data_IF_853859634414
#
_entry.id   IF_853859634414
#
_cell.length_a   1.000
_cell.length_b   1.000
_cell.length_c   1.000
_cell.angle_alpha   90.00
_cell.angle_beta   90.00
_cell.angle_gamma   90.00
#
_symmetry.space_group_name_H-M   'P 1'
#
loop_
_entity.id
_entity.type
_entity.pdbx_description
1 polymer ?
#
# COMPACT_ATOMS: atom_id res chain seq x y z
N UNK A 1 -57.30 -32.94 -33.50
CA UNK A 1 -56.52 -31.68 -33.11
C UNK A 1 -55.69 -32.03 -31.90
N UNK A 2 -54.36 -32.11 -31.91
CA UNK A 2 -53.46 -31.71 -30.34
C UNK A 2 -52.79 -30.33 -30.85
N UNK A 3 -52.76 -29.49 -30.06
CA UNK A 3 -51.81 -28.41 -30.25
C UNK A 3 -50.82 -28.87 -29.43
N UNK A 4 -49.80 -28.68 -29.29
CA UNK A 4 -48.59 -28.94 -28.31
C UNK A 4 -48.11 -27.68 -28.57
N UNK A 5 -48.07 -27.16 -26.98
CA UNK A 5 -47.48 -26.04 -26.27
C UNK A 5 -45.95 -25.99 -25.95
N UNK A 6 -45.34 -25.24 -26.42
CA UNK A 6 -43.65 -24.97 -25.98
C UNK A 6 -43.29 -24.10 -24.76
N UNK A 7 -43.26 -24.84 -23.77
CA UNK A 7 -42.85 -24.04 -22.84
C UNK A 7 -40.97 -23.66 -23.03
N UNK A 8 -41.16 -21.76 -23.58
CA UNK A 8 -39.75 -21.35 -23.58
C UNK A 8 -39.11 -21.32 -21.70
N UNK A 9 -38.39 -22.45 -21.39
CA UNK A 9 -37.41 -21.85 -20.32
C UNK A 9 -36.48 -20.60 -20.18
N UNK A 10 -37.07 -19.24 -19.65
CA UNK A 10 -36.23 -18.74 -19.18
C UNK A 10 -35.42 -18.97 -18.30
N UNK A 11 -33.55 -19.28 -19.09
CA UNK A 11 -31.97 -19.42 -18.01
C UNK A 11 -32.35 -17.97 -17.59
N UNK A 12 -32.33 -17.99 -16.39
CA UNK A 12 -31.70 -17.09 -15.38
C UNK A 12 -30.39 -16.65 -14.99
N UNK A 13 -29.05 -15.90 -15.53
CA UNK A 13 -28.07 -15.81 -15.59
C UNK A 13 -27.88 -15.59 -14.16
N UNK A 14 -27.28 -16.33 -13.13
CA UNK A 14 -26.80 -15.75 -12.09
C UNK A 14 -25.64 -14.18 -12.30
N UNK A 15 -25.88 -13.18 -11.69
CA UNK A 15 -25.23 -12.31 -11.52
C UNK A 15 -23.57 -12.76 -11.40
N UNK A 16 -22.13 -12.60 -12.20
CA UNK A 16 -21.03 -12.67 -11.77
C UNK A 16 -20.60 -11.41 -10.63
N UNK A 17 -20.04 -12.12 -9.84
CA UNK A 17 -19.62 -11.52 -8.49
C UNK A 17 -18.95 -10.48 -9.13
N UNK A 18 -19.25 -8.87 -8.41
CA UNK A 18 -18.90 -7.94 -9.00
C UNK A 18 -17.30 -7.87 -8.82
N UNK A 19 -16.44 -7.61 -9.25
CA UNK A 19 -14.88 -7.95 -9.08
C UNK A 19 -14.13 -7.24 -7.71
N UNK A 20 -14.97 -5.98 -7.27
CA UNK A 20 -14.39 -6.14 -6.22
C UNK A 20 -15.50 -5.90 -4.84
N UNK A 21 -16.04 -6.74 -5.23
CA UNK A 21 -17.07 -6.84 -4.09
C UNK A 21 -16.75 -7.66 -2.64
N UNK A 22 -16.74 -7.24 -1.31
CA UNK A 22 -16.57 -7.80 -0.02
C UNK A 22 -17.18 -7.97 0.87
N UNK A 23 -17.42 -8.73 1.93
CA UNK A 23 -18.05 -8.43 3.35
C UNK A 23 -17.45 -7.38 4.26
N UNK A 24 -18.11 -6.42 4.13
CA UNK A 24 -17.79 -5.24 4.89
C UNK A 24 -18.04 -5.25 6.31
N UNK A 25 -18.64 -6.23 6.85
CA UNK A 25 -18.55 -6.31 7.90
C UNK A 25 -17.44 -6.85 8.62
N UNK A 26 -17.70 -8.33 7.84
CA UNK A 26 -16.31 -9.33 8.10
C UNK A 26 -14.98 -8.32 8.31
N UNK A 27 -14.62 -7.47 7.02
CA UNK A 27 -13.68 -6.74 7.08
C UNK A 27 -13.35 -5.87 7.95
N UNK A 28 -14.84 -5.15 9.07
CA UNK A 28 -14.50 -4.30 9.64
C UNK A 28 -14.16 -5.15 10.97
N UNK A 29 -14.51 -6.08 11.20
CA UNK A 29 -14.56 -7.19 12.84
C UNK A 29 -12.60 -7.55 12.73
N UNK A 30 -12.52 -7.75 11.63
CA UNK A 30 -10.39 -8.18 11.53
C UNK A 30 -9.62 -7.22 12.71
N UNK A 31 -8.97 -7.79 13.44
CA UNK A 31 -7.88 -7.31 14.18
C UNK A 31 -7.21 -6.35 13.61
N UNK A 32 -6.63 -5.47 13.64
CA UNK A 32 -5.55 -4.64 13.14
C UNK A 32 -4.32 -5.30 12.25
N UNK A 33 -4.27 -6.14 12.89
CA UNK A 33 -3.01 -7.22 12.39
C UNK A 33 -3.92 -8.09 10.94
N UNK A 34 -4.44 -8.56 11.20
CA UNK A 34 -5.16 -9.31 10.05
C UNK A 34 -5.53 -8.41 9.22
N UNK A 35 -6.11 -7.29 9.58
CA UNK A 35 -6.59 -6.20 8.28
C UNK A 35 -5.72 -5.72 7.22
N UNK A 36 -4.26 -5.25 8.52
CA UNK A 36 -3.35 -4.42 6.88
C UNK A 36 -2.02 -5.31 7.13
N UNK A 37 -1.54 -6.34 7.83
CA UNK A 37 -0.66 -6.73 7.52
C UNK A 37 -0.50 -8.10 6.55
N UNK A 38 -1.88 -8.95 6.66
CA UNK A 38 -1.94 -10.18 5.81
C UNK A 38 -1.84 -9.91 4.26
N UNK A 39 -0.99 -10.32 3.78
CA UNK A 39 -0.68 -10.59 2.21
C UNK A 39 -1.33 -11.11 1.33
N UNK A 40 -2.66 -12.52 2.28
CA UNK A 40 -3.67 -12.73 1.88
C UNK A 40 -5.23 -12.42 1.58
N UNK A 41 -5.00 -11.89 3.17
CA UNK A 41 -6.22 -11.19 3.39
C UNK A 41 -6.24 -10.12 3.70
N UNK A 42 -7.68 -9.22 4.63
CA UNK A 42 -7.63 -8.08 4.60
C UNK A 42 -7.75 -7.30 3.16
N UNK A 43 -7.25 -6.14 3.62
CA UNK A 43 -7.19 -5.23 2.33
C UNK A 43 -6.60 -5.37 1.00
N UNK A 44 -5.53 -6.26 1.46
CA UNK A 44 -4.63 -6.36 0.52
C UNK A 44 -4.86 -6.95 -0.90
N UNK A 45 -6.03 -8.48 -1.39
CA UNK A 45 -6.59 -8.51 -2.33
C UNK A 45 -7.07 -7.44 -2.68
N UNK A 46 -7.91 -6.59 -2.88
CA UNK A 46 -8.59 -5.39 -2.99
C UNK A 46 -7.31 -4.28 -3.56
N UNK A 47 -6.54 -3.97 -2.88
CA UNK A 47 -4.95 -2.94 -3.55
C UNK A 47 -4.54 -3.54 -4.15
N UNK A 48 -3.96 -4.55 -4.36
CA UNK A 48 -3.27 -5.01 -5.28
C UNK A 48 -3.93 -5.53 -6.94
N UNK A 49 -5.17 -5.07 -6.63
CA UNK A 49 -6.09 -5.30 -7.89
C UNK A 49 -6.32 -3.91 -9.28
N UNK A 50 -5.53 -3.70 -9.76
CA UNK A 50 -5.22 -1.95 -10.07
C UNK A 50 -6.99 -1.16 -10.37
N UNK A 51 -8.07 -2.45 -10.66
CA UNK A 51 -9.36 -2.08 -11.08
C UNK A 51 -10.44 -1.76 -9.73
N UNK A 52 -9.53 -2.41 -8.84
CA UNK A 52 -10.34 -2.20 -7.07
C UNK A 52 -9.37 -1.82 -6.03
N UNK A 53 -8.57 -0.77 -6.84
CA UNK A 53 -7.90 0.54 -6.03
C UNK A 53 -8.98 1.65 -4.82
N UNK A 54 -9.79 2.21 -5.71
CA UNK A 54 -10.80 2.84 -4.97
C UNK A 54 -11.54 2.19 -4.40
N UNK A 55 -12.04 1.07 -4.32
CA UNK A 55 -12.92 0.00 -3.45
C UNK A 55 -11.50 0.25 -2.34
N UNK A 56 -10.45 -0.29 -2.18
CA UNK A 56 -9.53 -0.57 -1.05
C UNK A 56 -9.01 0.68 -0.11
N UNK A 57 -9.10 1.70 -0.90
CA UNK A 57 -8.77 2.71 -0.14
C UNK A 57 -9.70 3.40 0.56
N UNK A 58 -11.62 3.22 0.04
CA UNK A 58 -12.65 3.58 1.11
C UNK A 58 -12.76 2.33 1.71
N UNK A 59 -11.93 1.32 2.02
CA UNK A 59 -11.96 0.27 3.44
C UNK A 59 -11.05 0.27 4.24
N UNK A 60 -9.69 0.81 3.41
CA UNK A 60 -8.90 1.21 4.42
C UNK A 60 -9.33 2.63 5.42
N UNK A 61 -9.53 3.80 4.85
CA UNK A 61 -10.03 4.11 5.56
C UNK A 61 -11.88 4.55 6.49
N UNK A 62 -12.54 3.52 5.78
CA UNK A 62 -13.44 2.84 7.38
C UNK A 62 -13.22 2.02 8.16
N UNK A 63 -11.96 1.38 7.91
CA UNK A 63 -11.35 0.28 8.62
C UNK A 63 -10.95 1.36 10.24
N UNK A 64 -10.09 2.40 9.75
CA UNK A 64 -9.65 3.40 10.71
C UNK A 64 -10.98 4.07 11.58
N UNK A 65 -11.46 4.46 10.95
CA UNK A 65 -13.00 5.22 11.32
C UNK A 65 -13.26 4.69 12.21
N UNK A 66 -13.74 2.84 12.41
CA UNK A 66 -14.37 1.78 12.95
C UNK A 66 -13.26 1.46 13.97
N UNK A 67 -12.01 1.47 13.98
CA UNK A 67 -11.37 0.77 14.85
C UNK A 67 -10.07 1.29 15.30
N UNK A 68 -9.86 2.78 15.22
CA UNK A 68 -8.69 3.55 15.55
C UNK A 68 -7.95 3.56 17.07
N UNK A 69 -9.52 3.12 18.24
CA UNK A 69 -8.83 3.16 19.00
C UNK A 69 -8.40 1.52 19.70
N UNK A 70 -8.49 0.47 18.67
CA UNK A 70 -7.69 -0.69 18.74
C UNK A 70 -6.62 -0.67 18.20
N UNK A 71 -6.21 -0.15 17.63
CA UNK A 71 -4.70 0.59 17.47
C UNK A 71 -3.82 0.88 18.26
N UNK A 72 -2.20 0.34 17.73
CA UNK A 72 -1.45 1.27 18.37
C UNK A 72 -0.95 2.31 17.80
N UNK A 73 0.09 3.35 18.26
CA UNK A 73 0.00 4.62 17.49
C UNK A 73 0.69 4.47 15.79
N UNK A 74 1.62 3.29 16.07
CA UNK A 74 2.44 2.39 14.63
C UNK A 74 0.99 1.41 13.38
N UNK A 75 0.72 0.92 14.44
CA UNK A 75 -0.81 0.60 13.24
C UNK A 75 -1.19 1.61 12.97
N UNK A 76 -1.69 2.48 13.43
CA UNK A 76 -3.05 3.82 12.84
C UNK A 76 -1.70 4.61 11.86
N UNK A 77 -0.18 5.13 12.08
CA UNK A 77 0.22 5.45 11.33
C UNK A 77 0.51 4.65 9.97
N UNK A 78 0.64 3.14 10.13
CA UNK A 78 1.17 2.15 8.95
C UNK A 78 0.08 2.34 8.28
N UNK A 79 -2.05 2.01 9.18
CA UNK A 79 -2.77 2.41 7.97
C UNK A 79 -3.23 3.35 7.41
N UNK A 80 -2.85 4.38 7.92
CA UNK A 80 -2.76 5.77 7.22
C UNK A 80 -1.53 6.10 5.82
N UNK A 81 -0.29 5.41 6.38
CA UNK A 81 0.90 5.10 5.08
C UNK A 81 0.14 4.11 3.93
N UNK A 82 -0.55 2.92 4.11
CA UNK A 82 -1.43 2.03 3.32
C UNK A 82 -2.15 2.65 2.47
N UNK A 83 -3.15 3.68 2.67
CA UNK A 83 -4.07 4.56 2.10
C UNK A 83 -3.41 5.50 1.20
N UNK A 84 -2.65 6.13 1.69
CA UNK A 84 -1.75 6.99 1.21
C UNK A 84 -1.09 6.69 -0.09
N UNK A 85 -0.03 5.20 -0.01
CA UNK A 85 0.29 5.10 -1.78
C UNK A 85 -0.46 4.20 -2.46
N UNK A 86 -1.59 3.72 -2.06
CA UNK A 86 -2.62 3.67 -2.81
C UNK A 86 -3.35 5.15 -3.56
N UNK A 87 -3.78 5.80 -2.86
CA UNK A 87 -4.33 7.08 -3.65
C UNK A 87 -3.08 7.64 -4.33
N UNK A 88 -1.75 7.52 -3.93
CA UNK A 88 -0.68 7.75 -4.69
C UNK A 88 -0.89 7.53 -6.26
N UNK A 89 -0.97 5.51 -5.78
CA UNK A 89 -0.77 4.79 -7.28
C UNK A 89 -2.15 5.37 -8.42
N UNK A 90 -3.68 5.69 -7.77
CA UNK A 90 -4.74 6.34 -8.27
C UNK A 90 -4.42 7.77 -8.98
N UNK A 91 -3.12 8.43 -8.63
CA UNK A 91 -3.26 10.02 -9.05
C UNK A 91 -3.86 10.39 -8.31
N UNK A 92 -4.46 10.38 -7.33
CA UNK A 92 -5.03 11.05 -6.27
C UNK A 92 -4.11 11.70 -4.96
N UNK A 93 -3.03 12.90 -5.89
CA UNK A 93 -2.12 13.63 -5.15
C UNK A 93 -2.65 14.10 -3.92
N UNK A 94 -2.92 15.32 -3.91
CA UNK A 94 -3.54 16.03 -2.87
C UNK A 94 -4.17 15.08 -1.62
N UNK A 95 -4.98 14.05 -1.86
CA UNK A 95 -5.34 13.11 -0.47
C UNK A 95 -4.01 12.00 -0.45
N UNK A 96 -2.77 11.43 -1.21
CA UNK A 96 -1.78 10.68 -1.23
C UNK A 96 -0.90 11.73 0.01
N UNK A 97 -0.54 12.92 -0.16
CA UNK A 97 0.40 13.33 0.52
C UNK A 97 -0.38 13.82 2.17
N UNK A 98 -1.40 14.33 1.73
CA UNK A 98 -1.89 14.19 3.47
C UNK A 98 -1.78 13.08 4.41
N UNK A 99 -2.29 11.79 3.79
CA UNK A 99 -1.87 10.47 4.36
C UNK A 99 -0.83 9.97 4.59
N UNK A 100 -0.03 10.42 3.64
CA UNK A 100 1.49 9.62 3.70
C UNK A 100 2.29 10.73 4.29
N UNK A 101 2.09 11.56 4.98
CA UNK A 101 2.85 12.45 6.01
C UNK A 101 2.04 12.37 7.61
N UNK A 102 0.83 12.18 7.53
CA UNK A 102 -0.24 11.37 8.17
C UNK A 102 0.42 10.01 9.25
N UNK A 103 0.90 9.11 7.94
CA UNK A 103 1.67 8.17 8.49
C UNK A 103 3.12 7.99 8.75
N UNK A 104 3.74 9.27 8.91
CA UNK A 104 4.69 9.60 9.62
C UNK A 104 4.69 9.61 11.43
N UNK A 105 5.12 8.76 11.84
CA UNK A 105 5.38 8.80 13.40
C UNK A 105 5.50 9.88 14.03
N UNK A 106 4.69 11.14 15.05
CA UNK A 106 5.02 11.94 15.34
C UNK A 106 6.90 11.91 16.40
N UNK A 107 7.03 10.58 16.82
CA UNK A 107 8.38 10.64 17.12
C UNK A 107 9.10 9.69 16.34
N UNK A 108 9.83 9.90 15.33
CA UNK A 108 9.94 9.14 14.05
C UNK A 108 11.30 8.61 14.96
N UNK A 109 11.52 6.78 15.03
CA UNK A 109 12.99 6.84 14.99
C UNK A 109 13.72 6.09 14.04
N UNK A 110 14.78 6.69 13.67
CA UNK A 110 15.84 6.52 12.96
C UNK A 110 15.93 5.63 12.31
N UNK A 111 15.45 4.66 11.42
CA UNK A 111 14.83 4.09 11.07
C UNK A 111 14.73 4.05 9.90
N UNK A 112 14.62 5.78 9.22
CA UNK A 112 14.71 6.01 8.01
C UNK A 112 13.18 5.95 7.03
N UNK A 113 12.03 5.76 8.09
CA UNK A 113 10.32 5.58 7.32
C UNK A 113 10.32 7.05 7.27
N UNK A 114 10.94 8.11 8.01
CA UNK A 114 10.28 9.61 7.96
C UNK A 114 10.99 10.18 6.68
N UNK A 115 12.44 9.44 6.25
CA UNK A 115 12.87 10.18 5.07
C UNK A 115 12.72 9.37 3.83
N UNK A 116 12.10 8.05 3.98
CA UNK A 116 11.05 7.45 2.80
C UNK A 116 9.77 8.61 2.64
N UNK A 117 8.97 8.82 3.58
CA UNK A 117 7.74 8.99 3.13
C UNK A 117 7.95 10.65 2.88
N UNK A 118 8.84 11.30 3.25
CA UNK A 118 9.17 12.40 2.48
C UNK A 118 10.23 12.85 1.12
N UNK A 119 10.97 11.66 1.03
CA UNK A 119 11.09 11.86 -0.60
C UNK A 119 9.72 10.98 -1.37
N UNK A 120 8.75 10.36 -1.08
CA UNK A 120 7.76 9.92 -1.58
C UNK A 120 6.75 10.95 -1.91
N UNK A 121 6.31 11.83 -0.68
CA UNK A 121 5.87 13.36 -1.11
C UNK A 121 6.01 14.24 -2.06
N UNK A 122 8.20 14.42 -1.51
CA UNK A 122 8.41 15.11 -2.86
C UNK A 122 8.34 14.34 -4.14
N UNK A 123 8.61 13.67 -4.10
CA UNK A 123 7.78 12.66 -5.68
C UNK A 123 6.93 13.04 -6.28
N UNK A 124 5.37 13.09 -5.38
CA UNK A 124 4.19 13.29 -5.51
C UNK A 124 3.84 15.18 -6.05
N UNK A 125 4.87 15.52 -5.48
CA UNK A 125 4.66 17.02 -5.53
C UNK A 125 5.58 17.50 -6.70
N UNK A 126 6.40 17.17 -7.47
CA UNK A 126 7.51 16.92 -8.09
C UNK A 126 8.32 17.99 -8.09
N UNK A 127 8.81 17.76 -6.86
CA UNK A 127 9.92 18.55 -6.34
C UNK A 127 11.65 17.59 -6.44
N UNK A 128 12.16 17.76 -7.04
CA UNK A 128 13.06 16.97 -7.18
C UNK A 128 14.08 16.85 -6.45
N UNK A 129 14.76 18.21 -6.08
CA UNK A 129 15.64 18.49 -4.80
C UNK A 129 15.20 17.83 -3.52
N UNK A 130 13.85 18.23 -2.97
CA UNK A 130 13.27 17.54 -1.93
C UNK A 130 13.37 16.31 -2.13
N UNK A 131 13.37 15.55 -3.00
CA UNK A 131 13.30 13.95 -3.52
C UNK A 131 14.92 13.28 -3.08
N UNK A 132 15.85 13.80 -3.64
CA UNK A 132 17.12 14.03 -3.41
C UNK A 132 17.66 14.35 -2.27
N UNK A 133 17.13 15.29 -1.81
CA UNK A 133 18.01 15.50 -0.38
C UNK A 133 16.95 14.20 0.73
N UNK A 134 16.07 13.76 0.42
CA UNK A 134 15.42 12.79 1.48
C UNK A 134 16.25 11.66 1.20
N UNK A 135 16.23 11.29 0.12
CA UNK A 135 17.16 9.65 -0.41
C UNK A 135 18.24 9.99 -0.21
N UNK A 136 19.01 11.46 0.06
CA UNK A 136 20.77 11.10 0.53
C UNK A 136 20.41 10.95 2.56
N UNK A 137 19.17 11.72 3.00
CA UNK A 137 19.62 11.44 4.35
C UNK A 137 18.96 10.23 4.39
N UNK A 138 18.12 9.26 4.05
CA UNK A 138 17.40 8.23 4.01
C UNK A 138 19.06 7.06 3.98
N UNK A 139 19.88 7.70 2.65
CA UNK A 139 20.94 6.46 2.24
C UNK A 139 22.13 6.49 3.76
N UNK A 140 22.05 7.96 4.50
CA UNK A 140 23.30 7.31 5.45
C UNK A 140 22.73 6.93 6.68
N UNK A 141 21.49 6.49 7.19
CA UNK A 141 20.97 5.91 8.08
C UNK A 141 21.77 4.65 7.88
N UNK A 142 22.43 4.24 8.99
CA UNK A 142 22.84 3.10 9.65
C UNK A 142 22.11 1.55 10.02
N UNK A 143 22.70 0.86 9.82
CA UNK A 143 21.93 -0.50 9.83
C UNK A 143 21.56 -0.53 11.23
N UNK A 144 20.26 -0.65 11.61
CA UNK A 144 20.34 -1.69 13.48
C UNK A 144 20.87 -2.28 13.47
N UNK A 145 21.68 -2.56 14.63
CA UNK A 145 22.02 -3.55 15.27
C UNK A 145 21.63 -5.25 14.85
N UNK A 146 22.35 -5.84 14.51
CA UNK A 146 21.98 -7.34 14.34
C UNK A 146 21.55 -7.84 12.36
N UNK A 147 21.12 -6.40 12.23
CA UNK A 147 20.46 -6.55 10.80
C UNK A 147 21.12 -7.93 9.79
N UNK A 148 22.72 -7.82 10.15
CA UNK A 148 22.96 -9.16 8.88
C UNK A 148 22.24 -10.35 9.31
N UNK A 149 22.51 -10.57 10.77
CA UNK A 149 21.17 -11.79 11.41
C UNK A 149 20.24 -12.42 10.66
N UNK A 150 20.00 -10.76 10.73
CA UNK A 150 18.27 -10.52 10.29
C UNK A 150 17.76 -10.96 8.83
N UNK A 151 18.82 -10.40 7.72
CA UNK A 151 19.37 -10.57 6.41
C UNK A 151 19.01 -11.77 6.50
N UNK A 152 20.41 -12.77 6.76
CA UNK A 152 20.50 -14.22 6.80
C UNK A 152 18.96 -14.71 6.65
N UNK A 153 18.47 -14.11 7.89
CA UNK A 153 17.15 -15.23 8.36
C UNK A 153 15.82 -15.12 7.22
N UNK A 154 16.10 -13.43 6.73
CA UNK A 154 15.01 -13.15 5.87
C UNK A 154 15.51 -14.41 4.34
N UNK A 155 17.00 -13.72 3.99
CA UNK A 155 17.17 -14.69 2.84
C UNK A 155 16.76 -16.32 2.81
N UNK A 156 17.01 -16.86 3.79
CA UNK A 156 16.91 -18.51 3.85
C UNK A 156 15.34 -18.63 3.98
N UNK A 157 14.47 -17.42 4.61
CA UNK A 157 12.98 -18.14 4.43
C UNK A 157 12.42 -17.25 2.94
N UNK A 158 12.86 -16.44 2.65
CA UNK A 158 11.84 -15.96 1.36
C UNK A 158 12.42 -15.93 0.67
N UNK A 159 14.17 -16.44 0.15
CA UNK A 159 14.69 -16.71 -0.89
C UNK A 159 15.54 -15.22 -1.48
N UNK A 160 14.93 -14.03 -1.29
CA UNK A 160 15.29 -12.79 -1.29
C UNK A 160 16.16 -12.03 -0.34
N UNK A 161 17.54 -11.46 -0.64
CA UNK A 161 18.00 -10.28 -0.39
C UNK A 161 17.27 -8.63 0.57
N UNK A 162 17.44 -8.31 1.76
CA UNK A 162 17.25 -7.57 2.50
C UNK A 162 18.00 -6.88 2.14
N UNK A 163 18.22 -5.60 1.81
CA UNK A 163 19.39 -4.35 1.92
C UNK A 163 18.70 -3.20 2.89
N UNK A 164 19.82 -2.93 3.20
CA UNK A 164 19.82 -1.45 3.80
C UNK A 164 20.39 -0.59 3.07
N UNK A 165 19.72 0.81 3.39
CA UNK A 165 18.94 1.01 4.38
C UNK A 165 17.33 0.29 3.70
N UNK A 166 16.18 0.42 4.32
CA UNK A 166 14.50 0.23 3.67
C UNK A 166 14.19 0.93 3.12
N UNK A 167 14.05 0.36 1.66
CA UNK A 167 13.00 1.79 0.86
C UNK A 167 14.26 2.95 0.00
N UNK A 168 15.32 2.26 0.10
CA UNK A 168 15.94 3.30 -0.79
C UNK A 168 16.03 3.21 -2.07
N UNK A 169 15.50 1.74 -2.65
CA UNK A 169 15.26 1.63 -3.98
C UNK A 169 14.41 2.55 -4.39
N UNK A 170 13.45 2.62 -3.77
CA UNK A 170 12.49 3.67 -3.85
C UNK A 170 12.59 4.78 -4.29
N UNK A 171 13.52 5.51 -3.51
CA UNK A 171 13.44 6.54 -3.88
C UNK A 171 14.85 6.82 -5.43
N UNK A 172 15.60 5.97 -5.57
CA UNK A 172 16.35 6.08 -6.20
C UNK A 172 15.37 5.39 -8.01
N UNK A 173 14.44 4.56 -7.67
CA UNK A 173 13.53 4.46 -8.71
C UNK A 173 12.19 6.10 -9.08
N UNK A 174 12.19 6.92 -8.12
CA UNK A 174 11.60 7.60 -8.02
C UNK A 174 12.48 8.69 -8.91
N UNK A 175 13.86 8.67 -8.59
CA UNK A 175 14.49 9.79 -9.34
C UNK A 175 15.00 9.37 -10.71
N UNK A 176 14.86 7.86 -10.67
CA UNK A 176 15.35 7.78 -12.22
C UNK A 176 13.83 7.98 -13.20
N UNK A 177 12.66 7.54 -12.85
CA UNK A 177 11.55 7.63 -13.12
C UNK A 177 10.49 9.28 -12.68
N UNK A 178 11.44 10.26 -12.65
CA UNK A 178 10.65 11.31 -12.24
C UNK A 178 9.40 11.60 -12.62
N UNK A 179 9.12 11.69 -13.82
CA UNK A 179 7.96 12.17 -14.34
C UNK A 179 7.10 11.26 -14.85
N UNK A 180 7.24 10.26 -14.96
CA UNK A 180 6.31 8.54 -14.80
C UNK A 180 5.06 9.36 -13.26
N UNK A 181 4.09 8.20 -14.04
CA UNK A 181 2.49 8.72 -12.66
C UNK A 181 3.48 7.46 -11.61
N UNK A 182 3.11 7.64 -10.26
CA UNK A 182 3.36 7.02 -9.04
C UNK A 182 3.66 5.01 -8.50
N UNK A 183 2.27 4.93 -10.03
CA UNK A 183 2.62 3.45 -10.04
C UNK A 183 3.32 2.60 -11.06
N UNK A 184 3.74 3.54 -11.81
CA UNK A 184 4.79 3.13 -12.31
C UNK A 184 6.24 3.02 -11.96
N UNK A 185 6.84 4.59 -11.34
CA UNK A 185 7.46 5.22 -10.90
C UNK A 185 8.28 3.61 -9.26
N UNK A 186 7.05 3.73 -8.48
CA UNK A 186 7.00 2.88 -7.42
C UNK A 186 7.86 1.62 -8.17
N UNK A 187 7.32 0.86 -9.59
CA UNK A 187 7.49 -0.46 -9.72
C UNK A 187 8.85 -1.04 -9.85
N UNK A 188 9.31 -2.26 -10.00
CA UNK A 188 10.77 -2.52 -10.38
C UNK A 188 11.21 -2.62 -11.26
N UNK A 189 10.39 -1.66 -12.55
CA UNK A 189 11.05 -1.73 -13.38
C UNK A 189 11.85 -0.13 -13.28
N UNK A 190 11.82 0.36 -12.66
CA UNK A 190 12.27 1.72 -12.11
C UNK A 190 13.39 1.68 -11.06
N UNK A 191 13.43 0.75 -10.33
CA UNK A 191 14.53 0.70 -9.50
C UNK A 191 15.58 -0.41 -9.59
N UNK A 192 16.76 0.27 -9.28
CA UNK A 192 18.20 -0.78 -9.64
C UNK A 192 18.04 -2.51 -9.22
#
# INVERSE_FOLDING_TARGET
MFVAAIAAAVLQSVPAPTPCSYDREAMLALSPQAFDQDMEGGWRPLGNRRECRDTAVELLAAYRKARWRDMTSDQLHTNYWHEGQVRAALGQTDHAVRLLLAGVSPDPIGDGKADYAIGTVAFLLKDRAALQAARDRLAAVPPPPGFEEDAARFKAQYGRELSWPLNLDVLDGFLACFDKPYDEAYSRDCRP
#
